data_IF_995589397784
#
_entry.id   IF_995589397784
#
_cell.length_a   1.000
_cell.length_b   1.000
_cell.length_c   1.000
_cell.angle_alpha   90.00
_cell.angle_beta   90.00
_cell.angle_gamma   90.00
#
_symmetry.space_group_name_H-M   'P 1'
#
loop_
_entity.id
_entity.type
_entity.pdbx_description
1 polymer ?
#
# COMPACT_ATOMS: atom_id res chain seq x y z
N UNK A 1 -10.65 5.73 -67.37
CA UNK A 1 -9.93 4.33 -66.86
C UNK A 1 -8.85 5.63 -65.48
N UNK A 2 -9.31 5.30 -64.19
CA UNK A 2 -8.83 5.20 -63.07
C UNK A 2 -7.47 4.47 -63.09
N UNK A 3 -6.39 4.91 -61.84
CA UNK A 3 -7.19 5.30 -60.90
C UNK A 3 -5.41 5.90 -60.07
N UNK A 4 -5.90 6.78 -58.92
CA UNK A 4 -4.62 7.27 -58.15
C UNK A 4 -3.75 5.98 -57.91
N UNK A 5 -2.50 6.83 -57.69
CA UNK A 5 -1.49 6.41 -56.66
C UNK A 5 -0.90 7.05 -56.05
N UNK A 6 -1.51 7.87 -54.91
CA UNK A 6 -0.80 8.59 -53.70
C UNK A 6 -0.58 7.38 -52.53
N UNK A 7 0.38 6.94 -52.68
CA UNK A 7 0.86 6.41 -51.34
C UNK A 7 1.48 7.10 -50.28
N UNK A 8 0.60 8.20 -50.14
CA UNK A 8 0.77 9.19 -48.75
C UNK A 8 1.45 8.32 -47.72
N UNK A 9 2.70 8.22 -47.29
CA UNK A 9 3.40 7.49 -46.19
C UNK A 9 2.76 8.19 -44.55
N UNK A 10 1.86 7.61 -44.24
CA UNK A 10 1.25 8.39 -43.02
C UNK A 10 2.68 8.43 -41.62
N UNK A 11 2.98 9.80 -42.15
CA UNK A 11 3.89 10.18 -41.07
C UNK A 11 3.54 9.78 -39.58
N UNK A 12 4.40 9.37 -38.63
CA UNK A 12 4.82 8.74 -37.49
C UNK A 12 4.06 9.93 -36.31
N UNK A 13 3.88 11.20 -36.61
CA UNK A 13 3.78 11.97 -35.69
C UNK A 13 2.08 12.21 -34.95
N UNK A 14 1.10 12.05 -36.37
CA UNK A 14 0.18 12.27 -35.57
C UNK A 14 -0.52 10.73 -34.78
N UNK A 15 0.41 9.71 -35.37
CA UNK A 15 -0.40 8.27 -34.70
C UNK A 15 0.30 8.40 -33.17
N UNK A 16 1.30 9.01 -33.14
CA UNK A 16 1.81 9.26 -31.82
C UNK A 16 1.01 10.01 -30.92
N UNK A 17 0.27 11.25 -31.34
CA UNK A 17 -0.87 12.03 -30.80
C UNK A 17 -2.25 11.38 -30.28
N UNK A 18 -2.56 11.10 -31.27
CA UNK A 18 -4.02 10.17 -31.28
C UNK A 18 -3.72 9.03 -30.27
N UNK A 19 -2.28 8.65 -29.94
CA UNK A 19 -2.25 7.50 -28.89
C UNK A 19 -2.40 8.03 -27.59
N UNK A 20 -1.60 9.12 -27.18
CA UNK A 20 -2.27 9.83 -25.98
C UNK A 20 -3.11 10.29 -25.93
N UNK A 21 -3.82 10.96 -26.60
CA UNK A 21 -5.60 11.51 -26.39
C UNK A 21 -6.34 10.38 -25.87
N UNK A 22 -5.63 8.65 -26.70
CA UNK A 22 -6.82 7.47 -25.98
C UNK A 22 -6.45 7.76 -24.66
N UNK A 23 -5.34 7.57 -24.25
CA UNK A 23 -4.33 7.29 -22.49
C UNK A 23 -4.79 8.64 -22.02
N UNK A 24 -5.10 9.59 -22.41
CA UNK A 24 -5.76 10.24 -21.39
C UNK A 24 -7.21 10.42 -21.03
N UNK A 25 -7.76 9.36 -21.60
CA UNK A 25 -9.87 9.29 -21.90
C UNK A 25 -9.46 7.69 -21.25
N UNK A 26 -8.45 6.87 -21.04
CA UNK A 26 -8.51 6.05 -19.87
C UNK A 26 -7.76 7.04 -18.75
N UNK A 27 -7.76 6.67 -17.39
CA UNK A 27 -7.17 7.43 -16.59
C UNK A 27 -6.02 6.75 -16.40
N UNK A 28 -4.71 7.08 -17.19
CA UNK A 28 -3.80 6.44 -17.48
C UNK A 28 -3.04 6.85 -15.73
N UNK A 29 -3.41 5.90 -14.48
CA UNK A 29 -2.47 6.56 -13.68
C UNK A 29 -1.40 6.15 -14.06
N UNK A 30 0.11 7.17 -13.39
CA UNK A 30 1.37 6.78 -13.97
C UNK A 30 1.55 5.98 -12.98
N UNK A 31 2.51 4.72 -13.74
CA UNK A 31 2.82 3.70 -13.09
C UNK A 31 3.84 4.13 -11.78
N UNK A 32 3.70 3.85 -10.52
CA UNK A 32 4.57 4.24 -9.85
C UNK A 32 6.24 3.57 -9.50
N UNK A 33 6.85 4.19 -9.72
CA UNK A 33 8.03 3.85 -9.89
C UNK A 33 8.69 2.51 -9.26
N UNK A 34 8.66 1.42 -10.02
CA UNK A 34 9.23 -0.19 -9.32
C UNK A 34 10.40 0.11 -8.39
N UNK A 35 11.25 1.02 -8.03
CA UNK A 35 12.58 1.30 -7.93
C UNK A 35 12.17 1.90 -6.20
N UNK A 36 11.13 2.92 -6.01
CA UNK A 36 10.69 3.50 -4.81
C UNK A 36 9.33 1.80 -3.80
N UNK A 37 9.13 1.27 -4.81
CA UNK A 37 8.59 0.37 -3.52
C UNK A 37 9.49 -1.11 -3.40
N UNK A 38 9.76 -1.26 -2.47
CA UNK A 38 10.92 -2.48 -2.16
C UNK A 38 10.42 -3.91 -2.40
N UNK A 39 9.40 -3.46 -3.66
CA UNK A 39 8.74 -4.87 -4.02
C UNK A 39 9.32 -6.03 -4.98
N UNK A 40 10.19 -6.61 -4.55
CA UNK A 40 10.89 -7.55 -5.96
C UNK A 40 10.60 -8.85 -5.75
N UNK A 41 9.58 -9.52 -6.13
CA UNK A 41 8.88 -10.98 -6.72
C UNK A 41 9.95 -11.31 -7.39
N UNK A 42 10.78 -12.26 -7.09
CA UNK A 42 11.75 -13.25 -7.92
C UNK A 42 11.13 -14.70 -7.85
N UNK A 43 10.36 -14.62 -9.02
CA UNK A 43 9.55 -15.58 -9.50
C UNK A 43 10.11 -17.19 -9.17
N UNK A 44 11.33 -17.57 -10.06
CA UNK A 44 11.52 -18.74 -9.64
C UNK A 44 12.44 -19.14 -7.84
N UNK A 45 12.44 -18.13 -7.76
CA UNK A 45 13.08 -18.14 -5.46
C UNK A 45 11.90 -18.78 -5.31
N UNK A 46 10.41 -18.17 -5.82
CA UNK A 46 9.24 -18.31 -5.13
C UNK A 46 8.99 -19.42 -5.14
N UNK A 47 8.76 -19.59 -6.74
CA UNK A 47 8.24 -21.28 -7.13
C UNK A 47 9.12 -22.51 -6.48
N UNK A 48 10.80 -21.70 -6.08
CA UNK A 48 11.74 -23.28 -5.27
C UNK A 48 11.20 -23.02 -4.45
N UNK A 49 11.12 -22.15 -3.46
CA UNK A 49 10.46 -22.21 -2.32
C UNK A 49 9.86 -22.70 -1.59
N UNK A 50 8.44 -22.50 -2.36
CA UNK A 50 7.03 -22.68 -2.32
C UNK A 50 6.57 -23.49 -3.31
N UNK A 51 6.58 -24.73 -3.25
CA UNK A 51 6.29 -25.68 -4.64
C UNK A 51 4.90 -25.64 -5.36
N UNK A 52 3.97 -24.61 -5.12
CA UNK A 52 2.70 -24.37 -5.30
C UNK A 52 1.95 -23.16 -5.04
N UNK A 53 3.18 -22.23 -5.12
CA UNK A 53 3.25 -20.79 -4.84
C UNK A 53 1.62 -20.58 -6.54
N UNK A 54 0.64 -19.84 -5.73
CA UNK A 54 -0.31 -19.01 -6.65
C UNK A 54 0.33 -17.52 -6.75
N UNK A 55 1.14 -17.04 -7.91
CA UNK A 55 1.72 -15.90 -8.02
C UNK A 55 0.11 -14.84 -8.23
N UNK A 56 -0.81 -15.36 -9.00
CA UNK A 56 -1.46 -14.92 -9.13
C UNK A 56 -2.64 -14.54 -8.50
N UNK A 57 -2.86 -14.83 -7.26
CA UNK A 57 -3.89 -14.41 -6.02
C UNK A 57 -2.82 -13.71 -4.48
N UNK A 58 -3.90 -12.51 -4.65
CA UNK A 58 -3.44 -11.58 -3.46
C UNK A 58 -4.22 -12.47 -2.22
N UNK A 59 -4.23 -12.53 -1.04
CA UNK A 59 -4.64 -12.99 0.35
C UNK A 59 -4.98 -11.32 0.65
N UNK A 60 -5.85 -11.46 1.02
CA UNK A 60 -6.49 -10.19 1.61
C UNK A 60 -7.44 -10.61 3.21
N UNK A 61 -6.85 -9.83 4.34
CA UNK A 61 -7.48 -9.75 5.53
C UNK A 61 -8.00 -8.32 5.59
N UNK A 62 -9.81 -8.62 6.76
CA UNK A 62 -10.09 -7.56 7.28
C UNK A 62 -11.24 -7.16 6.26
N UNK A 63 -11.83 -8.14 5.57
CA UNK A 63 -13.56 -8.19 5.04
C UNK A 63 -14.48 -7.94 5.27
N UNK A 64 -14.53 -8.00 6.93
CA UNK A 64 -15.62 -8.39 7.46
C UNK A 64 -17.01 -7.58 7.25
N UNK A 65 -16.80 -6.10 6.81
CA UNK A 65 -17.85 -5.48 6.31
C UNK A 65 -17.65 -5.03 5.16
N UNK A 66 -16.80 -6.25 3.63
CA UNK A 66 -16.80 -5.92 2.73
C UNK A 66 -18.31 -7.09 1.50
N UNK A 67 -18.62 -6.16 0.45
CA UNK A 67 -19.15 -7.44 -0.07
C UNK A 67 -18.24 -7.60 -1.59
N UNK A 68 -18.78 -8.69 -1.81
CA UNK A 68 -17.91 -8.97 -3.37
C UNK A 68 -17.67 -7.75 -4.14
N UNK A 69 -18.92 -6.80 -4.17
CA UNK A 69 -18.56 -6.01 -5.52
C UNK A 69 -17.61 -4.70 -4.87
N UNK A 70 -17.46 -4.58 -3.33
CA UNK A 70 -16.54 -3.69 -3.03
C UNK A 70 -15.25 -4.00 -3.01
N UNK A 71 -14.75 -5.53 -3.15
CA UNK A 71 -13.61 -5.91 -3.52
C UNK A 71 -13.40 -5.53 -5.00
N UNK A 72 -14.04 -5.84 -6.16
CA UNK A 72 -14.25 -5.66 -7.17
C UNK A 72 -13.91 -4.53 -7.49
N UNK A 73 -14.90 -3.22 -6.57
CA UNK A 73 -14.77 -1.81 -6.94
C UNK A 73 -13.11 -1.56 -6.45
N UNK A 74 -12.74 -1.77 -5.05
CA UNK A 74 -11.12 -1.83 -4.64
C UNK A 74 -9.94 -1.71 -5.89
N UNK A 75 -10.58 -2.83 -6.54
CA UNK A 75 -9.35 -3.66 -7.72
C UNK A 75 -9.85 -3.04 -8.88
N UNK A 76 -10.61 -2.22 -9.16
CA UNK A 76 -11.15 -1.51 -10.37
C UNK A 76 -10.34 -1.18 -11.50
N UNK A 77 -9.32 -0.67 -11.10
CA UNK A 77 -7.94 -0.16 -11.65
C UNK A 77 -6.61 -1.83 -12.63
N UNK A 78 -7.17 -2.36 -11.66
CA UNK A 78 -6.40 -3.83 -11.78
C UNK A 78 -8.07 -5.19 -11.81
N UNK A 79 -8.83 -4.71 -12.69
CA UNK A 79 -9.86 -5.64 -12.27
C UNK A 79 -9.53 -7.37 -12.21
N UNK A 80 -10.21 -8.04 -11.04
CA UNK A 80 -9.74 -9.71 -10.49
C UNK A 80 -10.88 -9.89 -11.57
N UNK A 81 -10.20 -11.37 -11.43
CA UNK A 81 -11.32 -12.75 -12.59
C UNK A 81 -12.00 -12.98 -11.42
N UNK A 82 -11.80 -13.60 -10.27
CA UNK A 82 -13.13 -13.72 -9.48
C UNK A 82 -12.60 -13.68 -7.76
N UNK A 83 -13.49 -14.02 -6.94
CA UNK A 83 -12.67 -14.12 -5.75
C UNK A 83 -13.19 -14.92 -4.96
N UNK A 84 -12.37 -15.60 -4.14
CA UNK A 84 -12.27 -16.97 -3.38
C UNK A 84 -12.55 -16.61 -2.22
N UNK A 85 -13.73 -17.02 -1.25
CA UNK A 85 -13.80 -16.40 0.28
C UNK A 85 -13.52 -17.49 0.87
N UNK A 86 -12.60 -17.04 1.73
CA UNK A 86 -12.05 -18.44 2.82
C UNK A 86 -12.85 -18.59 3.98
N UNK A 87 -12.95 -17.11 4.34
CA UNK A 87 -13.60 -16.88 6.05
C UNK A 87 -14.64 -15.59 5.84
N UNK A 88 -15.17 -15.45 7.07
CA UNK A 88 -15.91 -14.01 7.03
C UNK A 88 -14.92 -12.66 7.26
N UNK A 89 -13.67 -12.45 7.48
CA UNK A 89 -13.01 -11.88 7.60
C UNK A 89 -11.56 -12.06 6.37
N UNK A 90 -11.86 -12.58 5.40
CA UNK A 90 -10.45 -13.13 4.63
C UNK A 90 -11.06 -13.98 3.36
N UNK A 91 -10.27 -13.01 2.21
CA UNK A 91 -10.65 -13.84 0.94
C UNK A 91 -9.10 -13.41 0.17
N UNK A 92 -9.30 -14.40 -0.88
CA UNK A 92 -8.19 -14.43 -2.11
C UNK A 92 -8.84 -13.75 -3.36
N UNK A 93 -8.28 -13.08 -3.61
CA UNK A 93 -8.37 -12.48 -4.57
C UNK A 93 -7.22 -12.92 -5.94
N UNK A 94 -8.01 -13.35 -7.23
CA UNK A 94 -7.66 -14.03 -7.94
C UNK A 94 -7.49 -13.46 -9.61
N UNK A 95 -5.99 -12.95 -9.92
CA UNK A 95 -6.58 -12.46 -11.83
C UNK A 95 -5.96 -13.78 -12.60
N UNK A 96 -6.29 -13.57 -13.76
CA UNK A 96 -5.62 -14.55 -15.13
C UNK A 96 -4.31 -14.74 -14.82
N UNK A 97 -3.09 -13.75 -14.77
CA UNK A 97 -2.04 -13.61 -14.49
C UNK A 97 -1.44 -12.64 -13.59
N UNK A 98 0.03 -13.53 -13.56
CA UNK A 98 0.94 -12.56 -12.46
C UNK A 98 1.64 -11.32 -12.26
N UNK A 99 1.56 -11.35 -13.32
CA UNK A 99 2.28 -9.49 -13.74
C UNK A 99 0.73 -8.99 -13.44
N UNK A 100 -0.48 -9.05 -13.96
CA UNK A 100 -1.74 -8.23 -13.59
C UNK A 100 -1.83 -8.25 -11.84
N UNK A 101 -1.34 -8.88 -11.33
CA UNK A 101 -2.10 -9.35 -9.65
C UNK A 101 -0.52 -8.64 -9.06
N UNK A 102 0.57 -8.69 -9.74
CA UNK A 102 1.71 -8.22 -8.96
C UNK A 102 1.45 -6.93 -9.12
N UNK A 103 1.44 -6.07 -10.77
CA UNK A 103 0.94 -4.37 -10.58
C UNK A 103 -0.37 -4.29 -9.15
N UNK A 104 -1.40 -4.69 -9.35
CA UNK A 104 -2.02 -4.70 -8.30
C UNK A 104 -1.82 -4.73 -6.80
N UNK A 105 -0.77 -5.28 -6.46
CA UNK A 105 -0.42 -5.33 -5.09
C UNK A 105 0.16 -3.88 -4.92
N UNK A 106 1.49 -4.10 -6.06
CA UNK A 106 2.28 -2.70 -5.93
C UNK A 106 1.80 -1.26 -5.75
N UNK A 107 0.29 -1.00 -6.80
CA UNK A 107 -0.03 0.00 -6.99
C UNK A 107 -1.00 0.70 -6.46
N UNK A 108 -1.55 -0.86 -5.77
CA UNK A 108 -2.69 -1.05 -4.89
C UNK A 108 -2.68 -0.52 -3.36
N UNK A 109 -1.72 -1.41 -3.10
CA UNK A 109 -0.81 -1.00 -1.29
C UNK A 109 -0.35 0.19 -1.21
N UNK A 110 -0.59 0.29 0.02
CA UNK A 110 -0.70 1.65 0.94
C UNK A 110 0.89 1.32 1.61
N UNK A 111 2.16 2.48 2.11
CA UNK A 111 2.85 2.18 2.83
C UNK A 111 2.58 2.69 4.34
N UNK A 112 2.73 2.36 5.06
CA UNK A 112 2.63 2.83 6.68
C UNK A 112 3.28 4.20 6.88
N UNK A 113 2.88 5.27 6.89
CA UNK A 113 3.94 6.66 6.80
C UNK A 113 4.82 5.78 7.84
N UNK A 114 6.12 6.42 7.27
CA UNK A 114 7.33 6.25 7.98
C UNK A 114 7.37 7.93 9.14
N UNK A 115 6.64 7.71 10.03
CA UNK A 115 6.31 8.82 10.90
C UNK A 115 6.64 8.19 12.23
N UNK A 116 7.93 8.56 12.41
CA UNK A 116 8.65 8.42 13.95
C UNK A 116 8.62 7.03 14.64
N UNK A 117 9.08 5.88 14.22
CA UNK A 117 9.95 4.99 15.28
C UNK A 117 11.13 6.00 15.98
N UNK A 118 10.86 7.15 16.67
CA UNK A 118 12.05 7.47 17.50
C UNK A 118 11.78 7.24 18.62
N UNK A 119 12.39 6.56 19.86
CA UNK A 119 12.37 6.55 20.69
C UNK A 119 11.44 6.86 21.84
N UNK A 120 10.95 5.68 22.19
CA UNK A 120 10.23 5.73 23.84
C UNK A 120 11.31 4.81 24.51
N UNK A 121 12.44 4.86 24.65
CA UNK A 121 13.09 4.26 25.61
C UNK A 121 14.08 5.37 26.12
N UNK A 122 14.64 5.24 27.27
CA UNK A 122 15.22 5.85 28.07
C UNK A 122 14.97 7.27 28.73
N UNK A 123 14.38 7.30 29.70
CA UNK A 123 14.64 7.82 30.93
C UNK A 123 13.85 7.91 31.98
N UNK A 124 13.92 7.24 32.94
CA UNK A 124 13.68 6.96 34.27
C UNK A 124 14.65 7.62 35.17
N UNK A 125 14.62 8.20 36.25
CA UNK A 125 15.30 8.49 37.48
C UNK A 125 16.73 9.30 37.33
N UNK A 126 16.83 10.34 37.79
CA UNK A 126 17.38 10.70 39.17
C UNK A 126 17.50 12.41 38.84
N UNK A 127 16.94 13.23 39.55
CA UNK A 127 17.31 14.44 40.63
C UNK A 127 16.61 14.72 41.47
N UNK A 128 16.93 14.28 42.99
CA UNK A 128 15.98 15.08 44.09
C UNK A 128 16.83 16.47 43.91
N UNK A 129 15.90 17.06 44.85
CA UNK A 129 15.77 18.16 45.51
C UNK A 129 16.06 19.95 45.05
N UNK A 130 15.01 20.27 46.07
CA UNK A 130 15.42 21.90 46.48
C UNK A 130 14.23 22.63 45.89
N UNK A 131 13.61 22.89 46.59
CA UNK A 131 12.54 24.31 46.78
C UNK A 131 11.60 23.85 47.69
N UNK A 132 11.19 23.83 48.85
CA UNK A 132 9.91 24.51 49.74
C UNK A 132 10.60 24.94 51.30
N UNK A 133 10.17 26.78 51.07
CA UNK A 133 10.73 26.95 52.59
C UNK A 133 9.73 27.53 52.91
N UNK A 134 9.14 27.89 54.12
CA UNK A 134 8.35 28.46 53.82
C UNK A 134 6.71 28.69 54.36
N UNK A 135 6.06 27.71 55.32
CA UNK A 135 4.97 28.76 56.08
C UNK A 135 4.19 27.45 56.86
N UNK A 136 5.17 28.17 58.60
CA UNK A 136 4.89 28.60 59.77
C UNK A 136 3.21 27.32 60.11
N UNK A 137 3.46 27.72 61.69
CA UNK A 137 2.35 27.16 62.46
C UNK A 137 1.78 26.12 62.79
N UNK A 138 1.42 25.10 63.75
CA UNK A 138 1.78 25.45 65.24
C UNK A 138 1.89 24.60 66.55
N UNK A 139 1.86 24.93 67.75
CA UNK A 139 0.81 23.73 69.10
C UNK A 139 1.60 22.35 68.96
N UNK A 140 2.53 21.86 70.31
CA UNK A 140 2.26 22.19 71.17
C UNK A 140 3.17 21.02 72.02
N UNK A 141 3.63 21.61 73.23
CA UNK A 141 3.88 20.97 74.78
C UNK A 141 3.95 19.55 74.99
N UNK A 142 5.29 19.06 75.63
CA UNK A 142 5.39 18.20 76.69
C UNK A 142 6.69 17.42 77.00
N UNK A 143 7.31 17.81 78.23
CA UNK A 143 7.68 17.21 78.98
C UNK A 143 8.99 16.34 78.88
N UNK A 144 9.74 16.61 80.25
CA UNK A 144 10.83 15.93 81.12
C UNK A 144 12.41 15.98 80.66
N UNK A 145 13.08 16.49 82.15
CA UNK A 145 14.33 16.37 82.82
C UNK A 145 15.23 17.72 82.75
#
# INVERSE_FOLDING_TARGET
SCNLLASSIITNEEAIEKKEQRAKRFHFRSEVNLAQRNVALDRDMMKKAIPKVRLETIYICGVDEMSTQDVFSYFKEYPPAHIEWLDDTSCNVVWLDEMTATRALINMSSLPAQDKIRSRDASEDKSAEKRKKDKQEDSSEDDEA
#
